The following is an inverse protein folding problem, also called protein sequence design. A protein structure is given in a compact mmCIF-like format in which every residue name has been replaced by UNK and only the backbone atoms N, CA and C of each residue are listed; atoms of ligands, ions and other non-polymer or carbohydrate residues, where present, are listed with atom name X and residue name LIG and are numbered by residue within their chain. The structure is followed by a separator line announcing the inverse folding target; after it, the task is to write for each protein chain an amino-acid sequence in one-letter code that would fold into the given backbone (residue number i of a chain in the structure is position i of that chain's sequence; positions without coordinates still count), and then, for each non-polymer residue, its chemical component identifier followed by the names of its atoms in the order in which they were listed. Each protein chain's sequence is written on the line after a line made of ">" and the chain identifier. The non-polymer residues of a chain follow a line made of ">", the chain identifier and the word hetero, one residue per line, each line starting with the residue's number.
data_IF_339615398097
#
_entry.id   IF_339615398097
#
_cell.length_a   1.000
_cell.length_b   1.000
_cell.length_c   1.000
_cell.angle_alpha   90.00
_cell.angle_beta   90.00
_cell.angle_gamma   90.00
#
_symmetry.space_group_name_H-M   'P 1'
#
loop_
_entity.id
_entity.type
_entity.pdbx_description
1 polymer ?
#
# COMPACT_ATOMS: atom_id res chain seq x y z
N UNK A 1 -4.36 10.04 -19.30
CA UNK A 1 -4.98 11.52 -19.04
C UNK A 1 -6.26 11.36 -18.79
N UNK A 2 -6.43 11.26 -17.21
CA UNK A 2 -6.94 12.36 -16.20
C UNK A 2 -7.85 13.53 -16.95
N UNK A 3 -9.03 13.32 -16.71
CA UNK A 3 -10.17 14.51 -16.51
C UNK A 3 -11.09 13.57 -16.45
N UNK A 4 -11.68 14.03 -14.57
CA UNK A 4 -13.06 15.10 -14.54
C UNK A 4 -14.11 14.76 -15.33
N UNK A 5 -15.15 14.25 -14.76
CA UNK A 5 -15.99 14.79 -14.74
C UNK A 5 -16.42 15.19 -13.69
N UNK A 6 -16.43 16.11 -13.70
CA UNK A 6 -17.08 17.08 -12.16
C UNK A 6 -18.61 17.37 -12.46
N UNK A 7 -19.74 16.95 -11.70
CA UNK A 7 -21.11 17.80 -11.45
C UNK A 7 -21.44 19.05 -12.34
N UNK A 8 -21.86 18.93 -13.45
CA UNK A 8 -23.03 19.98 -13.71
C UNK A 8 -24.77 19.72 -13.21
N UNK A 9 -24.68 20.36 -11.92
CA UNK A 9 -26.33 20.77 -11.95
C UNK A 9 -27.00 22.13 -12.18
N UNK A 10 -27.61 21.85 -13.39
CA UNK A 10 -28.69 23.38 -13.21
C UNK A 10 -29.49 22.59 -14.69
N UNK A 11 -31.02 22.55 -14.45
CA UNK A 11 -31.65 23.71 -14.52
C UNK A 11 -33.42 23.16 -13.51
N UNK A 12 -33.42 23.63 -12.56
CA UNK A 12 -34.83 24.58 -12.64
C UNK A 12 -36.02 23.87 -13.43
N UNK A 13 -37.44 23.49 -12.48
CA UNK A 13 -38.49 24.40 -12.39
C UNK A 13 -39.66 23.73 -11.62
N UNK A 14 -40.30 24.39 -10.32
CA UNK A 14 -41.24 24.90 -9.79
C UNK A 14 -42.51 25.13 -10.46
N UNK A 15 -43.55 25.05 -9.67
CA UNK A 15 -44.65 24.38 -9.55
C UNK A 15 -46.01 24.45 -10.32
N UNK A 16 -46.82 23.30 -10.25
CA UNK A 16 -48.41 24.12 -10.27
C UNK A 16 -49.04 23.14 -9.12
N UNK A 17 -49.20 23.93 -8.08
CA UNK A 17 -50.66 23.59 -7.31
C UNK A 17 -52.01 23.52 -7.95
N UNK A 18 -52.66 22.79 -8.05
CA UNK A 18 -54.25 23.16 -7.37
C UNK A 18 -54.91 22.19 -6.50
N UNK A 19 -55.50 22.76 -5.57
CA UNK A 19 -56.93 21.96 -4.77
C UNK A 19 -57.71 21.82 -5.82
N UNK A 20 -59.13 21.47 -5.25
CA UNK A 20 -59.74 20.58 -4.40
C UNK A 20 -60.47 19.60 -4.82
N UNK A 21 -61.18 18.44 -4.25
CA UNK A 21 -62.22 18.36 -3.05
C UNK A 21 -62.72 17.44 -2.86
N UNK A 22 -62.70 16.96 -1.15
CA UNK A 22 -63.04 16.17 -0.37
C UNK A 22 -64.62 15.66 -0.56
N UNK A 23 -64.75 14.17 -0.69
CA UNK A 23 -65.84 13.84 -0.44
C UNK A 23 -65.64 12.30 0.63
N UNK A 24 -65.79 12.07 1.52
CA UNK A 24 -65.73 11.19 2.47
C UNK A 24 -65.88 9.94 2.82
N UNK A 25 -65.36 9.09 3.01
CA UNK A 25 -66.04 7.30 3.95
C UNK A 25 -64.60 7.19 4.46
N UNK A 26 -65.10 7.64 5.72
CA UNK A 26 -65.07 6.47 7.13
C UNK A 26 -65.35 5.10 6.85
N UNK A 27 -64.43 3.99 7.06
CA UNK A 27 -63.01 3.83 8.27
C UNK A 27 -62.37 2.43 7.82
N UNK A 28 -61.15 2.21 8.51
CA UNK A 28 -60.38 1.02 8.89
C UNK A 28 -59.21 0.83 7.96
N UNK A 29 -58.26 1.69 7.92
CA UNK A 29 -57.31 0.74 7.26
C UNK A 29 -56.14 0.68 8.66
N UNK A 30 -55.35 -0.39 8.73
CA UNK A 30 -54.55 -1.16 9.92
C UNK A 30 -53.01 -0.31 9.14
N UNK A 31 -52.68 0.93 9.45
CA UNK A 31 -51.83 1.52 8.74
C UNK A 31 -50.35 1.08 9.63
N UNK A 32 -50.20 0.10 8.12
CA UNK A 32 -48.59 -0.40 7.94
C UNK A 32 -48.00 0.97 8.46
N UNK A 33 -47.33 1.25 8.94
CA UNK A 33 -46.28 2.41 8.77
C UNK A 33 -44.91 1.68 8.08
N UNK A 34 -44.78 1.76 6.32
CA UNK A 34 -44.62 0.96 5.52
C UNK A 34 -42.93 2.23 5.82
N UNK A 35 -41.87 2.04 6.48
CA UNK A 35 -41.31 2.87 6.15
C UNK A 35 -40.83 3.03 5.30
N UNK A 36 -40.90 4.12 4.40
CA UNK A 36 -40.45 4.46 2.83
C UNK A 36 -38.94 4.03 2.56
N UNK A 37 -38.90 3.41 1.13
CA UNK A 37 -37.22 3.01 0.50
C UNK A 37 -36.48 4.56 0.77
N UNK A 38 -36.96 5.67 0.46
CA UNK A 38 -36.46 6.59 1.10
C UNK A 38 -35.70 6.52 2.21
N UNK A 39 -36.54 6.92 3.15
CA UNK A 39 -36.40 6.66 4.42
C UNK A 39 -35.62 5.68 5.54
N UNK A 40 -35.42 4.45 4.74
CA UNK A 40 -34.43 3.63 4.91
C UNK A 40 -32.86 3.78 4.19
N UNK A 41 -33.15 4.68 3.29
CA UNK A 41 -31.82 5.32 2.36
C UNK A 41 -31.21 6.36 3.64
N UNK A 42 -31.84 7.14 3.66
CA UNK A 42 -31.62 8.48 4.49
C UNK A 42 -31.09 7.67 6.46
N UNK A 43 -31.64 6.66 6.75
CA UNK A 43 -31.26 5.92 7.89
C UNK A 43 -29.65 5.66 7.67
N UNK A 44 -29.44 4.69 6.50
CA UNK A 44 -28.92 3.94 5.94
C UNK A 44 -27.28 4.74 5.94
N UNK A 45 -27.80 6.00 5.13
CA UNK A 45 -26.80 6.99 4.86
C UNK A 45 -26.21 7.90 6.44
N UNK A 46 -27.39 8.43 7.25
CA UNK A 46 -26.69 8.99 8.27
C UNK A 46 -26.29 7.74 9.35
N UNK A 47 -26.66 6.80 9.18
CA UNK A 47 -25.85 5.57 9.93
C UNK A 47 -24.19 5.48 9.32
N UNK A 48 -24.13 5.51 8.22
CA UNK A 48 -22.92 5.23 7.59
C UNK A 48 -21.93 6.80 8.29
N UNK A 49 -22.53 7.95 7.72
CA UNK A 49 -21.81 9.10 8.03
C UNK A 49 -21.48 8.90 9.78
N UNK A 50 -22.59 8.99 10.57
CA UNK A 50 -22.16 9.12 12.17
C UNK A 50 -21.16 7.96 12.42
N UNK A 51 -21.16 6.08 11.85
CA UNK A 51 -19.75 5.29 12.22
C UNK A 51 -18.44 5.99 11.60
N UNK A 52 -18.67 6.96 10.42
CA UNK A 52 -17.45 7.43 10.14
C UNK A 52 -17.02 8.36 10.34
N UNK A 53 -17.28 9.23 11.62
CA UNK A 53 -17.67 10.05 12.09
C UNK A 53 -16.88 10.04 13.58
N UNK A 54 -17.61 9.23 14.25
CA UNK A 54 -17.10 8.42 15.36
C UNK A 54 -15.80 7.23 15.54
N UNK A 55 -15.22 6.53 14.01
CA UNK A 55 -14.49 6.24 13.71
C UNK A 55 -12.97 7.19 13.46
N UNK A 56 -13.28 8.18 12.87
CA UNK A 56 -12.22 9.77 13.05
C UNK A 56 -11.82 10.39 14.20
N UNK A 57 -13.03 10.57 14.97
CA UNK A 57 -13.06 11.01 16.11
C UNK A 57 -11.94 10.50 16.90
N UNK A 58 -12.24 8.70 17.13
CA UNK A 58 -11.41 7.92 17.88
C UNK A 58 -10.00 7.38 17.23
N UNK A 59 -9.91 7.67 16.19
CA UNK A 59 -8.52 7.72 15.40
C UNK A 59 -7.64 8.91 15.73
N UNK A 60 -8.28 10.50 15.92
CA UNK A 60 -7.91 11.74 16.38
C UNK A 60 -7.52 11.68 17.85
N UNK A 61 -8.20 10.73 19.17
CA UNK A 61 -7.59 11.15 20.38
C UNK A 61 -6.77 9.98 20.21
N UNK A 62 -5.89 9.01 19.72
CA UNK A 62 -5.18 8.08 19.62
C UNK A 62 -4.05 8.42 19.16
N UNK A 63 -3.94 9.44 18.36
CA UNK A 63 -2.42 10.28 17.94
C UNK A 63 -1.63 11.18 18.55
N UNK A 64 -0.60 10.88 19.62
CA UNK A 64 0.33 11.98 20.11
C UNK A 64 0.77 12.68 18.64
N UNK A 65 0.11 13.94 18.55
CA UNK A 65 1.21 14.59 17.24
C UNK A 65 2.44 14.87 17.84
N UNK A 66 3.38 14.14 16.77
CA UNK A 66 4.65 14.69 16.92
C UNK A 66 5.06 16.13 16.72
N UNK A 67 5.60 16.70 17.32
CA UNK A 67 5.49 18.42 17.48
C UNK A 67 6.39 18.76 16.68
N UNK A 68 7.68 17.65 16.02
CA UNK A 68 8.87 18.48 15.44
C UNK A 68 9.26 16.48 14.86
N UNK A 69 8.44 16.02 13.20
CA UNK A 69 9.24 14.94 12.91
C UNK A 69 10.65 15.14 12.42
N UNK A 70 11.16 16.31 11.91
CA UNK A 70 12.62 16.50 11.61
C UNK A 70 13.40 16.05 12.13
N UNK A 71 13.02 16.70 13.56
CA UNK A 71 13.98 16.74 14.89
C UNK A 71 14.25 15.16 15.24
N UNK A 72 13.01 14.42 15.34
CA UNK A 72 13.08 12.90 15.36
C UNK A 72 14.03 12.10 15.23
N UNK A 73 14.12 12.88 13.56
CA UNK A 73 14.94 12.22 12.42
C UNK A 73 16.56 12.79 12.40
N UNK A 74 16.45 13.75 12.71
CA UNK A 74 18.11 14.48 13.52
C UNK A 74 18.22 13.36 13.99
N UNK A 75 18.09 13.47 15.38
CA UNK A 75 18.35 12.87 16.93
C UNK A 75 18.75 11.68 16.23
N UNK A 76 17.61 10.97 15.61
CA UNK A 76 18.21 9.46 15.66
C UNK A 76 19.31 9.38 14.58
N UNK A 77 19.69 10.64 13.29
CA UNK A 77 20.88 10.02 12.63
C UNK A 77 22.45 10.51 13.31
N UNK A 78 21.93 11.55 13.84
CA UNK A 78 23.11 11.87 14.72
C UNK A 78 23.71 10.67 16.34
N UNK A 79 22.57 9.73 16.60
CA UNK A 79 22.68 8.79 17.08
C UNK A 79 23.68 7.66 16.72
N UNK A 80 22.92 7.16 15.31
CA UNK A 80 23.38 6.13 14.52
C UNK A 80 24.82 6.27 13.87
N UNK A 81 25.16 7.99 13.45
CA UNK A 81 26.64 8.32 13.18
C UNK A 81 27.02 7.90 14.55
N UNK A 82 27.02 8.50 15.36
CA UNK A 82 28.06 8.56 16.97
C UNK A 82 28.10 6.95 17.33
N UNK A 83 27.50 5.78 16.78
CA UNK A 83 27.55 4.23 17.17
C UNK A 83 28.53 3.91 16.59
N UNK A 84 29.37 4.64 15.39
CA UNK A 84 30.06 4.05 13.65
C UNK A 84 31.12 2.48 14.87
N UNK A 85 31.76 3.51 15.97
CA UNK A 85 32.96 2.65 16.34
C UNK A 85 32.41 1.11 16.94
N UNK A 86 31.07 1.24 17.54
CA UNK A 86 30.18 -0.41 18.01
C UNK A 86 29.86 -1.04 16.86
N UNK A 87 29.71 -0.59 15.60
CA UNK A 87 29.57 -1.42 14.55
C UNK A 87 30.94 -1.63 13.67
N UNK A 88 32.12 -1.31 13.45
CA UNK A 88 33.30 -1.67 13.62
C UNK A 88 34.12 -2.67 13.86
N UNK A 89 33.27 -2.49 14.88
CA UNK A 89 33.70 -4.08 16.05
C UNK A 89 33.13 -5.34 15.94
N UNK A 90 32.27 -5.79 15.12
CA UNK A 90 30.99 -6.66 15.02
C UNK A 90 31.61 -7.29 13.74
N UNK A 91 32.11 -8.25 13.68
CA UNK A 91 32.64 -9.22 12.41
C UNK A 91 31.26 -9.92 12.35
N UNK A 92 30.10 -10.23 13.11
CA UNK A 92 28.93 -10.87 12.34
C UNK A 92 28.09 -10.27 11.56
N UNK A 93 28.36 -8.88 11.20
CA UNK A 93 27.52 -8.16 9.96
C UNK A 93 27.90 -9.07 9.02
N UNK A 94 29.37 -9.43 8.10
CA UNK A 94 30.12 -10.10 7.25
C UNK A 94 29.66 -11.46 7.44
N UNK A 95 29.66 -11.75 8.07
CA UNK A 95 29.77 -13.48 8.36
C UNK A 95 28.67 -13.88 9.62
N UNK A 96 27.32 -14.75 9.45
CA UNK A 96 26.85 -14.73 10.48
C UNK A 96 25.73 -16.60 9.94
N UNK A 97 25.72 -17.40 11.48
CA UNK A 97 25.04 -18.76 11.13
C UNK A 97 23.13 -18.69 10.60
N UNK A 98 23.08 -17.37 11.49
CA UNK A 98 21.50 -17.94 11.50
C UNK A 98 20.79 -16.72 11.14
N UNK A 99 19.65 -16.28 10.69
CA UNK A 99 19.17 -14.60 10.50
C UNK A 99 19.01 -14.13 11.84
N UNK A 100 18.85 -14.59 13.04
CA UNK A 100 18.66 -14.07 14.69
C UNK A 100 19.64 -13.23 14.77
N UNK A 101 21.18 -14.46 14.51
CA UNK A 101 22.00 -13.64 15.01
C UNK A 101 22.92 -12.39 13.81
N UNK A 102 22.01 -12.51 13.26
CA UNK A 102 22.50 -11.55 11.90
C UNK A 102 21.52 -10.28 12.43
N UNK A 103 20.47 -10.35 13.16
CA UNK A 103 19.49 -9.37 13.93
C UNK A 103 20.20 -8.94 15.29
N UNK A 104 20.59 -9.84 16.03
CA UNK A 104 21.26 -9.53 17.06
C UNK A 104 22.66 -8.48 16.71
N UNK A 105 23.50 -8.19 15.53
CA UNK A 105 24.14 -7.97 15.38
C UNK A 105 24.21 -6.81 15.34
N UNK A 106 23.14 -5.93 15.02
CA UNK A 106 23.08 -4.84 14.57
C UNK A 106 22.70 -3.80 16.01
N UNK A 107 23.06 -2.67 15.60
CA UNK A 107 22.80 -1.30 16.79
C UNK A 107 21.27 -1.35 17.37
N UNK A 108 21.36 -1.95 18.40
CA UNK A 108 19.80 -2.69 19.68
C UNK A 108 19.21 -1.21 19.67
N UNK A 109 19.88 -0.18 19.49
CA UNK A 109 19.01 1.36 19.83
C UNK A 109 17.95 1.39 18.01
N UNK A 110 18.69 1.04 17.12
CA UNK A 110 18.15 0.82 15.20
C UNK A 110 17.27 -0.56 15.65
N UNK A 111 17.73 -1.49 15.99
CA UNK A 111 16.49 -2.64 15.92
C UNK A 111 15.10 -2.28 16.56
N UNK A 112 15.32 -2.16 17.71
CA UNK A 112 14.13 -1.78 18.61
C UNK A 112 13.12 -0.56 17.89
N UNK A 113 14.12 0.58 17.67
CA UNK A 113 13.35 2.02 17.17
C UNK A 113 12.32 1.47 15.73
N UNK A 114 13.14 0.03 14.81
CA UNK A 114 12.36 -0.29 13.82
C UNK A 114 11.58 -1.48 14.26
N UNK A 115 11.45 -1.98 15.40
CA UNK A 115 10.57 -2.63 15.86
C UNK A 115 9.49 -2.48 15.93
N UNK A 116 9.44 -1.15 16.98
CA UNK A 116 8.36 -0.31 17.19
C UNK A 116 7.32 -0.01 16.23
N UNK A 117 8.29 0.70 15.62
CA UNK A 117 7.48 1.40 14.09
C UNK A 117 7.42 0.19 13.04
N UNK A 118 7.72 -0.47 12.67
CA UNK A 118 6.59 -2.10 12.30
C UNK A 118 5.86 -2.74 12.96
N UNK A 119 5.63 -2.96 14.06
CA UNK A 119 5.04 -3.62 14.88
C UNK A 119 3.36 -2.43 14.90
N UNK A 120 3.58 -1.63 14.83
CA UNK A 120 2.29 -0.45 15.31
C UNK A 120 1.81 -0.49 13.83
N UNK A 121 2.65 -0.40 12.82
CA UNK A 121 2.06 -0.40 11.21
C UNK A 121 1.41 -1.79 10.98
N UNK A 122 1.47 -2.79 11.90
CA UNK A 122 1.56 -4.59 11.05
C UNK A 122 0.18 -4.55 12.31
N UNK A 123 0.30 -3.65 13.63
CA UNK A 123 -1.11 -3.81 13.88
C UNK A 123 -2.12 -3.32 13.44
N UNK A 124 -1.99 -2.21 12.81
CA UNK A 124 -3.06 -1.49 12.54
C UNK A 124 -3.48 -2.22 10.99
N UNK A 125 -2.90 -2.52 10.46
CA UNK A 125 -3.05 -3.74 9.40
C UNK A 125 -3.80 -4.76 9.38
N UNK A 126 -3.44 -5.61 10.63
CA UNK A 126 -4.20 -6.96 11.12
C UNK A 126 -5.21 -6.54 11.40
N UNK A 127 -5.61 -5.30 12.41
CA UNK A 127 -6.97 -5.06 12.71
C UNK A 127 -8.22 -4.70 11.69
N UNK A 128 -7.51 -4.03 10.56
CA UNK A 128 -8.55 -3.90 9.82
C UNK A 128 -9.01 -5.31 8.59
N UNK A 129 -7.33 -6.28 8.68
CA UNK A 129 -7.73 -7.55 7.56
C UNK A 129 -9.11 -8.35 8.87
N UNK A 130 -8.35 -8.41 10.09
CA UNK A 130 -9.03 -8.80 10.91
C UNK A 130 -10.82 -8.58 10.77
N UNK A 131 -11.26 -7.37 10.93
CA UNK A 131 -12.38 -6.54 10.77
C UNK A 131 -12.73 -7.58 9.83
N UNK A 132 -12.54 -6.80 8.19
CA UNK A 132 -12.64 -8.23 6.88
C UNK A 132 -12.84 -9.54 7.10
N UNK A 133 -11.95 -10.17 8.31
CA UNK A 133 -12.51 -11.79 8.05
C UNK A 133 -13.58 -12.30 9.23
N UNK A 134 -13.78 -11.35 9.96
CA UNK A 134 -14.98 -11.46 10.74
C UNK A 134 -16.63 -11.46 10.17
N UNK A 135 -16.57 -10.09 9.37
CA UNK A 135 -17.76 -10.44 8.03
C UNK A 135 -17.45 -11.95 7.44
N UNK A 136 -16.37 -12.01 7.17
CA UNK A 136 -16.56 -13.50 6.13
C UNK A 136 -16.64 -14.64 6.79
N UNK A 137 -16.99 -14.77 8.54
CA UNK A 137 -16.95 -15.93 8.65
C UNK A 137 -15.14 -17.08 8.61
N UNK A 138 -14.10 -16.17 8.80
CA UNK A 138 -13.14 -16.51 8.55
C UNK A 138 -12.42 -16.05 10.05
N UNK A 139 -11.13 -17.01 10.42
CA UNK A 139 -10.48 -17.06 11.76
C UNK A 139 -9.18 -15.40 11.53
N UNK A 140 -9.49 -15.03 12.92
CA UNK A 140 -8.35 -14.08 12.97
C UNK A 140 -7.14 -14.26 12.48
N UNK A 141 -6.18 -13.26 12.21
CA UNK A 141 -4.49 -14.00 11.62
C UNK A 141 -4.57 -12.75 13.17
N UNK A 142 -2.76 -13.75 13.54
CA UNK A 142 -2.09 -12.77 14.58
C UNK A 142 -0.97 -12.35 13.81
N UNK A 143 -0.08 -11.49 14.84
CA UNK A 143 0.75 -11.21 14.45
C UNK A 143 2.36 -11.75 14.89
N UNK A 144 3.18 -11.77 13.62
CA UNK A 144 4.09 -13.21 13.74
C UNK A 144 5.32 -12.04 13.71
N UNK A 145 5.91 -12.61 15.39
CA UNK A 145 6.99 -11.95 15.55
C UNK A 145 8.29 -12.07 14.12
N UNK A 146 8.73 -13.31 13.86
CA UNK A 146 9.07 -13.23 13.10
C UNK A 146 9.37 -12.65 11.70
N UNK A 147 8.21 -12.21 11.11
CA UNK A 147 7.77 -11.67 10.16
C UNK A 147 8.44 -10.33 10.44
N UNK A 148 7.98 -9.57 11.88
CA UNK A 148 8.75 -8.44 12.28
C UNK A 148 10.02 -8.28 12.10
N UNK A 149 10.56 -9.29 12.93
CA UNK A 149 12.30 -9.74 12.75
C UNK A 149 12.89 -9.54 11.19
N UNK A 150 12.14 -10.33 10.55
CA UNK A 150 12.79 -10.14 8.81
C UNK A 150 12.55 -8.84 8.52
N UNK A 151 11.45 -8.76 8.76
CA UNK A 151 11.46 -6.74 7.58
C UNK A 151 12.30 -5.54 8.71
N UNK A 152 12.66 -6.06 10.09
CA UNK A 152 13.55 -4.90 11.07
C UNK A 152 14.83 -5.72 10.08
N UNK A 153 15.59 -6.45 10.11
CA UNK A 153 16.81 -7.13 9.95
C UNK A 153 16.94 -6.09 8.39
N UNK A 154 15.94 -6.51 7.73
CA UNK A 154 16.84 -6.13 6.40
C UNK A 154 16.17 -4.45 6.48
N UNK A 155 15.14 -3.71 7.11
CA UNK A 155 15.91 -2.31 7.08
C UNK A 155 16.89 -1.97 8.17
N UNK A 156 17.62 -2.53 8.90
CA UNK A 156 18.46 -2.21 9.43
C UNK A 156 19.85 -2.29 8.92
N UNK A 157 20.16 -3.77 8.17
CA UNK A 157 21.07 -3.66 6.93
C UNK A 157 20.86 -2.07 5.93
N UNK A 158 19.93 -2.22 5.94
CA UNK A 158 19.68 -0.56 4.54
C UNK A 158 20.40 0.19 5.30
N UNK A 159 19.54 0.91 6.46
CA UNK A 159 20.48 2.57 7.30
C UNK A 159 21.67 1.79 7.66
N UNK A 160 22.14 0.66 8.21
CA UNK A 160 23.44 0.43 8.55
C UNK A 160 24.36 0.66 7.58
N UNK A 161 24.04 -0.03 6.39
CA UNK A 161 25.02 0.59 5.34
C UNK A 161 25.09 1.93 4.55
N UNK A 162 23.47 2.51 4.55
CA UNK A 162 23.95 3.91 3.93
C UNK A 162 24.39 4.78 5.38
N UNK A 163 24.60 4.75 6.25
CA UNK A 163 25.62 4.83 7.16
C UNK A 163 27.20 5.05 7.44
N UNK A 164 27.20 3.95 6.83
CA UNK A 164 28.36 2.94 7.00
C UNK A 164 28.60 2.10 5.77
N UNK A 165 28.99 2.83 4.21
CA UNK A 165 29.33 1.90 3.37
C UNK A 165 30.65 1.39 2.83
N UNK A 166 31.44 1.84 3.75
CA UNK A 166 33.05 0.91 4.03
C UNK A 166 32.60 -0.04 4.49
N UNK A 167 31.53 -0.60 5.29
CA UNK A 167 31.30 -2.21 5.75
C UNK A 167 30.94 -2.79 4.99
N UNK A 168 31.05 -4.19 4.95
CA UNK A 168 30.82 -5.59 4.41
C UNK A 168 29.47 -6.20 4.67
N UNK A 169 28.52 -5.11 5.06
CA UNK A 169 27.39 -5.69 5.64
C UNK A 169 27.02 -6.87 4.37
N UNK A 170 26.30 -7.73 4.84
CA UNK A 170 26.20 -9.16 3.64
C UNK A 170 24.87 -9.06 3.21
N UNK A 171 23.84 -7.94 3.73
CA UNK A 171 22.36 -8.17 3.10
C UNK A 171 22.77 -7.39 1.78
N UNK A 172 22.85 -6.33 1.97
CA UNK A 172 22.69 -5.04 0.90
C UNK A 172 24.17 -5.41 -0.14
N UNK A 173 25.03 -6.21 0.11
CA UNK A 173 26.15 -6.68 -0.79
C UNK A 173 25.63 -7.61 -1.25
N UNK A 174 25.02 -8.70 -1.26
CA UNK A 174 24.03 -9.70 -2.25
C UNK A 174 23.18 -9.15 -2.60
N UNK A 175 22.27 -8.05 -2.18
CA UNK A 175 20.81 -7.52 -3.55
C UNK A 175 21.81 -6.96 -4.04
N UNK A 176 23.10 -6.37 -4.08
CA UNK A 176 23.61 -5.50 -5.55
C UNK A 176 24.09 -6.73 -6.45
N UNK A 177 24.92 -7.82 -5.69
CA UNK A 177 24.75 -8.24 -6.64
C UNK A 177 23.72 -9.65 -7.41
N UNK A 178 22.50 -9.56 -6.67
CA UNK A 178 21.26 -10.10 -7.23
C UNK A 178 20.76 -9.24 -8.11
N UNK A 179 20.85 -8.02 -7.56
CA UNK A 179 20.28 -7.19 -8.86
C UNK A 179 21.10 -6.95 -10.36
N UNK A 180 22.09 -7.07 -9.86
CA UNK A 180 23.47 -7.09 -11.34
C UNK A 180 22.61 -8.20 -11.97
N UNK A 181 22.82 -9.19 -11.36
CA UNK A 181 22.60 -10.44 -12.36
C UNK A 181 21.23 -11.10 -12.75
N UNK A 182 21.07 -10.69 -13.85
CA UNK A 182 19.68 -11.10 -14.66
C UNK A 182 19.49 -12.56 -14.41
N UNK A 183 19.86 -13.42 -14.32
CA UNK A 183 19.82 -14.66 -13.91
C UNK A 183 19.27 -14.95 -12.51
N UNK A 184 19.47 -14.09 -11.95
CA UNK A 184 19.23 -14.17 -10.20
C UNK A 184 17.83 -13.22 -9.91
N UNK A 185 17.41 -12.65 -11.09
CA UNK A 185 16.08 -11.77 -10.89
C UNK A 185 14.69 -12.36 -9.92
N UNK A 186 15.01 -13.71 -10.21
CA UNK A 186 13.68 -14.01 -9.60
C UNK A 186 13.88 -14.97 -8.01
N UNK A 187 15.09 -15.10 -7.58
CA UNK A 187 16.26 -15.16 -6.38
C UNK A 187 15.60 -13.53 -5.35
N UNK A 188 16.07 -12.83 -6.27
CA UNK A 188 15.88 -11.45 -5.76
C UNK A 188 14.55 -11.13 -5.23
N UNK A 189 13.45 -11.69 -6.27
CA UNK A 189 11.86 -11.09 -6.52
C UNK A 189 11.29 -11.89 -4.99
N UNK A 190 11.97 -13.44 -5.09
CA UNK A 190 11.52 -14.33 -3.70
C UNK A 190 12.20 -14.09 -2.45
N UNK A 191 13.03 -12.96 -2.55
CA UNK A 191 13.54 -12.62 -1.25
C UNK A 191 12.79 -10.92 -0.93
N UNK A 192 12.87 -10.70 -1.80
CA UNK A 192 11.62 -9.13 -1.90
C UNK A 192 10.28 -9.29 -1.19
N UNK A 193 9.90 -10.81 -1.46
CA UNK A 193 8.54 -11.21 -1.24
C UNK A 193 8.42 -11.85 0.08
N UNK A 194 9.67 -12.47 0.90
CA UNK A 194 9.77 -12.84 2.50
C UNK A 194 10.03 -11.35 3.19
N UNK A 195 10.32 -10.43 2.88
CA UNK A 195 10.54 -9.45 3.16
C UNK A 195 9.32 -8.50 3.33
N UNK A 196 8.67 -8.86 2.67
CA UNK A 196 6.91 -8.44 2.33
C UNK A 196 7.52 -6.82 1.81
N UNK A 197 8.09 -6.59 1.00
CA UNK A 197 8.57 -5.41 0.78
C UNK A 197 7.13 -5.34 -0.81
N UNK A 198 7.42 -6.31 -1.65
CA UNK A 198 6.36 -6.51 -2.53
C UNK A 198 5.03 -6.56 -2.45
N UNK A 199 4.38 -5.73 -2.43
CA UNK A 199 3.03 -5.03 -2.56
C UNK A 199 2.17 -6.30 -3.58
N UNK A 200 2.57 -6.32 -4.73
CA UNK A 200 1.76 -6.72 -6.01
C UNK A 200 2.31 -8.37 -5.81
N UNK A 201 1.37 -9.40 -6.69
CA UNK A 201 1.23 -10.80 -7.08
C UNK A 201 2.27 -10.65 -8.30
N UNK A 202 3.35 -11.79 -8.96
CA UNK A 202 3.64 -11.83 -10.23
C UNK A 202 2.48 -11.81 -10.98
N UNK A 203 1.65 -12.43 -11.06
CA UNK A 203 0.64 -12.19 -12.31
C UNK A 203 0.13 -11.19 -11.88
N UNK A 204 0.25 -10.11 -11.13
CA UNK A 204 -0.19 -8.69 -11.36
C UNK A 204 0.50 -7.87 -11.97
N UNK A 205 1.97 -8.26 -11.82
CA UNK A 205 2.92 -7.49 -12.59
C UNK A 205 3.20 -7.77 -14.07
N UNK A 206 2.90 -9.44 -14.25
CA UNK A 206 2.77 -9.63 -15.36
C UNK A 206 1.92 -9.13 -16.60
N UNK A 207 0.13 -8.76 -15.79
CA UNK A 207 -0.48 -8.55 -16.79
C UNK A 207 -0.60 -7.01 -16.85
N UNK A 208 0.35 -6.27 -16.08
CA UNK A 208 0.75 -4.61 -16.56
C UNK A 208 1.67 -4.69 -17.30
N UNK A 209 2.71 -5.69 -17.45
CA UNK A 209 3.65 -5.64 -18.70
C UNK A 209 3.02 -5.97 -19.61
N UNK A 210 2.16 -6.77 -19.92
CA UNK A 210 0.80 -7.19 -21.44
C UNK A 210 0.38 -5.49 -21.71
N UNK A 211 -0.25 -5.59 -20.43
CA UNK A 211 -1.22 -3.79 -20.73
C UNK A 211 -0.10 -3.01 -21.43
N UNK A 212 0.71 -2.75 -20.81
CA UNK A 212 2.23 -2.06 -21.36
C UNK A 212 2.59 -2.26 -22.92
N UNK A 213 2.86 -3.63 -23.05
CA UNK A 213 3.13 -4.28 -24.33
C UNK A 213 1.96 -4.05 -25.43
N UNK A 214 0.73 -4.40 -25.17
CA UNK A 214 -0.38 -4.00 -25.60
C UNK A 214 -0.56 -2.75 -26.26
N UNK A 215 -0.34 -1.74 -25.44
CA UNK A 215 -0.30 -0.05 -25.42
C UNK A 215 0.45 0.25 -26.48
N UNK A 216 2.18 -0.29 -26.52
CA UNK A 216 3.00 -0.36 -27.16
C UNK A 216 2.53 -0.82 -28.38
N UNK A 217 2.33 -1.82 -28.88
CA UNK A 217 1.89 -2.24 -30.71
C UNK A 217 1.09 -1.33 -31.14
N UNK A 218 -0.07 -1.12 -30.19
CA UNK A 218 -1.59 0.17 -30.76
C UNK A 218 -0.38 1.17 -31.11
N UNK A 219 0.19 2.03 -30.46
CA UNK A 219 1.37 3.04 -30.83
C UNK A 219 2.27 2.56 -32.26
N UNK A 220 2.96 1.53 -32.16
CA UNK A 220 3.60 1.42 -33.33
C UNK A 220 3.15 0.89 -34.44
N UNK A 221 1.38 0.31 -34.66
CA UNK A 221 0.69 0.09 -35.43
C UNK A 221 0.13 1.13 -36.25
N UNK A 222 0.00 2.24 -35.32
CA UNK A 222 -0.04 3.80 -35.44
C UNK A 222 0.55 4.64 -36.38
N UNK A 223 1.70 4.61 -36.16
CA UNK A 223 3.29 5.26 -37.37
C UNK A 223 2.62 4.88 -39.09
N UNK A 224 1.58 5.73 -39.55
CA UNK A 224 2.20 6.04 -41.14
C UNK A 224 3.01 5.66 -41.65
N UNK A 225 2.41 4.27 -42.17
CA UNK A 225 3.78 3.67 -43.13
C UNK A 225 4.33 4.53 -44.28
N UNK A 226 4.16 5.74 -44.32
CA UNK A 226 4.75 6.57 -45.46
C UNK A 226 6.48 6.67 -45.39
N UNK A 227 6.96 4.81 -45.88
CA UNK A 227 8.41 5.23 -46.39
C UNK A 227 8.29 4.29 -47.59
N UNK A 228 8.06 4.35 -48.70
CA UNK A 228 8.04 3.93 -49.76
C UNK A 228 9.36 3.60 -50.03
N UNK A 229 9.94 1.71 -49.43
CA UNK A 229 11.12 1.14 -50.24
C UNK A 229 10.60 0.66 -51.80
N UNK A 230 10.93 1.14 -52.27
CA UNK A 230 10.36 0.53 -53.97
C UNK A 230 11.32 -0.84 -53.55
N UNK A 231 9.97 -2.29 -54.57
CA UNK A 231 10.95 -3.43 -54.37
C UNK A 231 11.64 -3.49 -55.71
N UNK A 232 12.70 -3.47 -55.92
CA UNK A 232 13.46 -3.77 -57.14
C UNK A 232 12.52 -5.01 -58.18
N UNK A 233 12.89 -4.61 -59.50
CA UNK A 233 12.22 -5.17 -60.47
C UNK A 233 13.50 -6.27 -61.62
N UNK A 234 13.22 -7.22 -60.73
CA UNK A 234 13.86 -8.63 -61.13
C UNK A 234 13.48 -8.53 -62.91
N UNK A 235 14.63 -7.98 -63.69
CA UNK A 235 13.89 -8.27 -65.40
C UNK A 235 15.26 -9.62 -65.39
N UNK A 236 14.10 -10.93 -66.16
CA UNK A 236 14.88 -11.70 -66.77
C UNK A 236 14.51 -11.92 -68.17
N UNK A 237 15.71 -12.75 -68.88
CA UNK A 237 15.49 -12.51 -70.15
C UNK A 237 14.48 -13.62 -70.90
#
# INVERSE_FOLDING_TARGET
>A
MILRASIIITDYILPTSNKLTTQNQEENDKKNNEISLFMIKILLIDNFVSKKNQEKNIIKQEIQEINNPEELGKLFGSKLWSSRKEVKNNKSLEFFSTIHEYYEAFLKFLTLFLSGFIFEIMKKKITICNWQRKHRKKTCKTISSLKITKIVTFMASIFTNIAFPSYNIWLPSILTSLGQKPKLISSLHQFLKVCHVMGHTERHERNKEKDHMDNIIIHVTQIPNNLGFGTPKCTNY
#
